data_IF_539676985950
#
_entry.id   IF_539676985950
#
_cell.length_a   1.000
_cell.length_b   1.000
_cell.length_c   1.000
_cell.angle_alpha   90.00
_cell.angle_beta   90.00
_cell.angle_gamma   90.00
#
_symmetry.space_group_name_H-M   'P 1'
#
loop_
_entity.id
_entity.type
_entity.pdbx_description
1 polymer ?
#
# COMPACT_ATOMS: atom_id res chain seq x y z
N UNK A 1 21.30 -18.58 9.30
CA UNK A 1 19.86 -17.84 9.27
C UNK A 1 19.58 -16.89 8.53
N UNK A 2 18.98 -17.08 7.55
CA UNK A 2 19.04 -15.56 6.11
C UNK A 2 17.58 -15.25 7.22
N UNK A 3 17.56 -14.33 8.06
CA UNK A 3 16.85 -13.08 8.45
C UNK A 3 16.04 -12.75 7.47
N UNK A 4 14.88 -13.02 6.72
CA UNK A 4 14.30 -11.97 5.78
C UNK A 4 14.60 -10.79 5.91
N UNK A 5 15.33 -9.98 5.63
CA UNK A 5 15.22 -8.28 5.19
C UNK A 5 14.19 -8.08 5.17
N UNK A 6 13.18 -6.97 6.31
CA UNK A 6 12.54 -6.78 6.41
C UNK A 6 11.94 -5.66 5.20
N UNK A 7 11.29 -5.85 4.16
CA UNK A 7 11.30 -5.54 3.14
C UNK A 7 11.61 -3.60 2.92
N UNK A 8 11.03 -2.78 4.26
CA UNK A 8 11.21 -1.77 4.73
C UNK A 8 12.72 -1.62 6.05
N UNK A 9 13.47 -1.40 5.59
CA UNK A 9 14.37 -0.96 7.02
C UNK A 9 14.99 0.76 6.66
N UNK A 10 15.71 1.56 7.69
CA UNK A 10 16.36 2.62 7.36
C UNK A 10 17.37 2.58 6.55
N UNK A 11 17.90 1.61 6.01
CA UNK A 11 19.03 1.51 5.39
C UNK A 11 19.12 1.32 3.52
N UNK A 12 17.36 0.73 3.49
CA UNK A 12 17.07 0.13 2.20
C UNK A 12 15.87 0.81 2.20
N UNK A 13 15.60 1.79 2.53
CA UNK A 13 14.13 2.27 2.48
C UNK A 13 13.40 0.95 1.42
N UNK A 14 12.57 1.88 0.44
CA UNK A 14 11.38 0.79 -0.30
C UNK A 14 11.98 -0.43 -0.81
N UNK A 15 13.44 -0.44 -0.79
CA UNK A 15 14.36 -1.48 -1.47
C UNK A 15 14.90 -0.83 -2.75
N UNK A 16 15.71 -1.94 -3.32
CA UNK A 16 16.14 -1.64 -5.27
C UNK A 16 14.98 -1.28 -6.13
N UNK A 17 14.97 -0.28 -6.84
CA UNK A 17 14.29 -0.02 -7.98
C UNK A 17 14.83 -1.36 -9.14
N UNK A 18 13.29 -2.24 -9.28
CA UNK A 18 13.10 -3.25 -10.91
C UNK A 18 11.95 -2.46 -11.60
N UNK A 19 12.30 -2.29 -12.50
CA UNK A 19 11.29 -1.83 -13.52
C UNK A 19 10.80 -3.11 -14.41
N UNK A 20 11.25 -4.24 -14.21
CA UNK A 20 10.36 -5.23 -15.03
C UNK A 20 9.40 -6.10 -13.95
N UNK A 21 9.17 -5.60 -12.66
CA UNK A 21 8.22 -6.11 -11.17
C UNK A 21 7.80 -4.69 -11.17
N UNK A 22 7.69 -3.42 -11.94
CA UNK A 22 7.06 -1.65 -11.34
C UNK A 22 6.23 -1.76 -12.75
N UNK A 23 6.57 -1.81 -13.81
CA UNK A 23 5.41 -1.92 -15.26
C UNK A 23 5.45 -3.12 -15.59
N UNK A 24 3.97 -3.39 -15.69
CA UNK A 24 3.97 -4.46 -16.96
C UNK A 24 3.93 -4.09 -18.22
N UNK A 25 5.35 -4.98 -19.18
CA UNK A 25 5.47 -4.22 -20.82
C UNK A 25 5.01 -5.21 -21.52
N UNK A 26 3.94 -4.32 -22.26
CA UNK A 26 3.44 -5.22 -23.77
C UNK A 26 4.00 -5.74 -24.81
N UNK A 27 3.80 -7.64 -24.48
CA UNK A 27 4.92 -8.18 -25.23
C UNK A 27 6.19 -8.42 -24.57
N UNK A 28 6.26 -8.68 -23.30
CA UNK A 28 7.61 -9.06 -22.61
C UNK A 28 6.83 -10.33 -21.36
N UNK A 29 7.68 -10.65 -21.12
CA UNK A 29 8.11 -11.96 -19.79
C UNK A 29 7.33 -11.15 -18.70
N UNK A 30 7.59 -10.29 -18.36
CA UNK A 30 6.83 -9.25 -17.21
C UNK A 30 5.23 -9.19 -17.04
N UNK A 31 4.38 -9.99 -16.90
CA UNK A 31 3.42 -9.82 -17.29
C UNK A 31 2.46 -10.22 -16.04
N UNK A 32 2.00 -9.12 -15.18
CA UNK A 32 1.44 -9.01 -14.12
C UNK A 32 0.45 -8.15 -13.84
N UNK A 33 -0.38 -8.50 -12.68
CA UNK A 33 -1.52 -7.02 -12.92
C UNK A 33 -0.95 -6.05 -11.96
N UNK A 34 -1.40 -5.04 -12.48
CA UNK A 34 -0.99 -3.77 -11.53
C UNK A 34 -2.40 -3.23 -12.10
N UNK A 35 -3.09 -2.95 -10.19
CA UNK A 35 -3.85 -2.06 -10.15
C UNK A 35 -3.07 -0.15 -9.91
N UNK A 36 -3.68 0.03 -10.49
CA UNK A 36 -3.54 1.82 -10.68
C UNK A 36 -4.69 3.00 -10.12
N UNK A 37 -3.95 3.58 -8.92
CA UNK A 37 -5.16 4.89 -8.45
C UNK A 37 -4.05 5.78 -8.85
N UNK A 38 -4.86 7.33 -9.23
CA UNK A 38 -4.10 8.23 -9.75
C UNK A 38 -5.17 9.54 -9.31
N UNK A 39 -4.07 9.93 -8.52
CA UNK A 39 -4.60 11.55 -8.04
C UNK A 39 -6.26 11.26 -7.31
N UNK A 40 -6.09 10.53 -6.60
CA UNK A 40 -7.81 10.33 -5.83
C UNK A 40 -7.86 11.48 -4.42
N UNK A 41 -8.90 12.01 -4.81
CA UNK A 41 -8.88 13.13 -3.75
C UNK A 41 -10.08 12.94 -2.02
N UNK A 42 -9.03 12.98 -1.31
CA UNK A 42 -9.85 12.93 -0.11
C UNK A 42 -9.63 14.02 0.87
N UNK A 43 -10.78 14.68 1.22
CA UNK A 43 -11.10 15.97 1.54
C UNK A 43 -11.71 16.31 2.91
N UNK A 44 -11.75 15.05 3.79
CA UNK A 44 -12.46 14.89 5.03
C UNK A 44 -11.66 13.53 6.10
N UNK A 45 -11.21 14.19 7.23
CA UNK A 45 -10.59 13.08 8.27
C UNK A 45 -11.97 12.31 8.69
N UNK A 46 -11.51 10.89 8.89
CA UNK A 46 -12.45 9.91 8.82
C UNK A 46 -12.60 9.34 7.39
N UNK A 47 -12.36 9.96 6.22
CA UNK A 47 -12.92 9.42 5.22
C UNK A 47 -12.18 8.40 4.48
N UNK A 48 -12.41 6.97 3.94
CA UNK A 48 -12.17 5.70 3.43
C UNK A 48 -12.38 5.75 2.48
N UNK A 49 -11.90 5.48 1.17
CA UNK A 49 -11.61 4.85 -0.05
C UNK A 49 -10.97 3.52 -0.29
N UNK A 50 -11.77 2.34 -1.11
CA UNK A 50 -11.25 1.07 -0.56
C UNK A 50 -12.01 0.68 -2.12
N UNK A 51 -11.04 -0.35 -1.96
CA UNK A 51 -11.10 -1.02 -3.73
C UNK A 51 -11.06 -2.98 -3.31
N UNK A 52 -11.08 -3.73 -4.12
CA UNK A 52 -10.95 -5.48 -3.92
C UNK A 52 -10.14 -5.88 -4.94
N UNK A 53 -9.12 -6.61 -4.53
CA UNK A 53 -8.02 -6.92 -5.54
C UNK A 53 -8.57 -8.62 -4.80
N UNK A 54 -8.52 -9.68 -6.33
CA UNK A 54 -9.06 -10.95 -6.24
C UNK A 54 -7.51 -10.74 -6.93
N UNK A 55 -7.03 -12.29 -5.85
CA UNK A 55 -5.45 -13.29 -5.81
C UNK A 55 -5.51 -14.15 -7.21
N UNK A 56 -4.86 -14.21 -8.45
CA UNK A 56 -5.20 -15.06 -9.42
C UNK A 56 -3.82 -15.12 -9.54
N UNK A 57 -3.85 -16.60 -9.31
CA UNK A 57 -2.34 -17.17 -10.09
C UNK A 57 -2.05 -18.20 -10.94
N UNK A 58 -3.70 -18.03 -11.81
CA UNK A 58 -3.84 -19.42 -12.39
C UNK A 58 -2.70 -19.82 -14.11
N UNK A 59 -1.96 -18.20 -14.00
CA UNK A 59 -0.99 -18.02 -15.00
C UNK A 59 0.69 -17.62 -14.12
N UNK A 60 0.44 -17.93 -13.53
CA UNK A 60 1.74 -17.51 -12.39
C UNK A 60 2.66 -18.59 -11.46
N UNK A 61 3.62 -19.05 -12.00
CA UNK A 61 4.13 -20.54 -11.54
C UNK A 61 4.44 -20.18 -10.26
N UNK A 62 4.32 -18.88 -9.50
CA UNK A 62 5.51 -19.06 -8.24
C UNK A 62 3.99 -17.66 -7.91
N UNK A 63 3.79 -17.93 -6.18
CA UNK A 63 3.13 -17.39 -5.76
C UNK A 63 4.24 -16.03 -4.99
N UNK A 64 3.50 -14.73 -5.62
CA UNK A 64 4.17 -13.52 -5.21
C UNK A 64 3.22 -12.76 -4.28
N UNK A 65 3.90 -11.96 -3.14
CA UNK A 65 3.01 -11.47 -2.35
C UNK A 65 2.41 -10.17 -2.74
N UNK A 66 0.87 -9.71 -2.48
CA UNK A 66 0.64 -8.23 -2.52
C UNK A 66 1.67 -7.11 -2.19
N UNK A 67 2.06 -6.46 -2.96
CA UNK A 67 2.81 -4.91 -2.96
C UNK A 67 1.81 -4.02 -3.30
N UNK A 68 1.60 -3.16 -1.98
CA UNK A 68 0.49 -1.62 -2.68
C UNK A 68 1.69 -1.32 -2.04
N UNK A 69 1.88 0.09 -2.69
CA UNK A 69 2.57 1.18 -2.10
C UNK A 69 1.16 2.62 -2.64
N UNK A 70 1.35 3.56 -1.31
CA UNK A 70 0.96 4.18 -1.90
C UNK A 70 1.63 5.65 -1.35
N UNK A 71 1.49 6.68 -1.80
CA UNK A 71 2.39 8.18 -1.93
C UNK A 71 1.02 9.13 -2.24
N UNK A 72 2.04 9.96 -1.62
CA UNK A 72 1.04 11.47 -1.62
C UNK A 72 2.08 12.67 -1.34
N UNK A 73 1.65 13.96 -2.08
CA UNK A 73 2.24 14.94 -2.29
C UNK A 73 2.01 15.86 -0.93
N UNK A 74 2.62 15.91 0.41
CA UNK A 74 2.05 16.60 1.35
C UNK A 74 2.52 17.79 1.50
N UNK A 75 1.72 19.18 2.08
CA UNK A 75 2.20 20.20 1.95
C UNK A 75 3.29 20.26 3.25
N UNK A 76 3.81 21.84 2.59
CA UNK A 76 4.87 22.05 3.64
C UNK A 76 4.55 22.41 4.94
N UNK A 77 5.46 21.43 5.65
CA UNK A 77 5.03 21.80 7.84
C UNK A 77 6.02 23.08 7.87
N UNK A 78 5.64 23.65 9.26
CA UNK A 78 6.16 24.79 10.02
C UNK A 78 7.44 24.73 10.19
N UNK A 79 8.21 25.14 10.11
CA UNK A 79 9.51 25.88 10.55
C UNK A 79 9.64 24.97 11.91
N UNK A 80 10.77 24.38 12.21
CA UNK A 80 11.37 23.58 13.14
C UNK A 80 10.78 22.49 13.61
N UNK A 81 9.53 22.45 13.00
CA UNK A 81 8.91 20.82 13.28
C UNK A 81 9.56 19.64 12.80
N UNK A 82 9.56 18.51 13.11
CA UNK A 82 10.77 17.45 12.83
C UNK A 82 9.83 16.69 12.35
N UNK A 83 8.61 16.34 12.82
CA UNK A 83 7.63 14.88 12.55
C UNK A 83 6.52 15.58 12.36
N UNK A 84 5.70 16.38 10.86
CA UNK A 84 5.19 17.25 10.44
C UNK A 84 4.32 16.78 9.21
N UNK A 85 3.89 15.44 9.41
CA UNK A 85 2.70 15.34 8.58
C UNK A 85 1.55 16.18 8.25
N UNK A 86 1.23 17.06 7.90
CA UNK A 86 0.34 17.97 7.52
C UNK A 86 -0.97 17.11 7.53
N UNK A 87 -0.84 16.77 6.24
CA UNK A 87 -1.96 15.75 6.06
C UNK A 87 -1.72 14.39 6.47
N UNK A 88 -2.46 13.36 6.98
CA UNK A 88 -1.96 11.59 7.24
C UNK A 88 -3.06 11.02 6.45
N UNK A 89 -2.48 10.31 5.83
CA UNK A 89 -3.30 8.94 5.27
C UNK A 89 -2.45 7.90 5.80
N UNK A 90 -3.57 6.77 6.26
CA UNK A 90 -3.19 5.56 6.50
C UNK A 90 -3.81 4.54 5.50
N UNK A 91 -2.58 3.20 4.91
CA UNK A 91 -3.30 2.34 4.00
C UNK A 91 -3.31 1.32 5.11
N UNK A 92 -4.23 0.20 4.36
CA UNK A 92 -4.32 -1.01 4.89
C UNK A 92 -4.71 -2.08 4.31
N UNK A 93 -4.52 -3.50 4.40
CA UNK A 93 -5.27 -4.54 3.39
C UNK A 93 -5.75 -5.05 4.33
N UNK A 94 -7.20 -6.00 4.27
CA UNK A 94 -7.59 -6.83 5.09
C UNK A 94 -8.16 -8.03 3.99
N UNK A 95 -8.17 -9.07 4.20
CA UNK A 95 -8.74 -10.47 3.55
C UNK A 95 -10.22 -10.27 3.77
N UNK A 96 -11.38 -10.68 2.49
CA UNK A 96 -12.30 -10.37 2.78
C UNK A 96 -13.38 -11.52 2.43
N UNK A 97 -14.33 -11.99 2.58
CA UNK A 97 -15.13 -12.98 2.61
C UNK A 97 -16.41 -12.39 2.00
N UNK A 98 -17.37 -12.85 1.29
CA UNK A 98 -18.59 -11.95 1.47
C UNK A 98 -18.73 -10.92 1.45
N UNK A 99 -17.80 -9.63 1.08
CA UNK A 99 -17.42 -7.93 1.80
C UNK A 99 -17.62 -8.39 2.96
N UNK A 100 -17.18 -9.10 4.28
CA UNK A 100 -16.45 -8.98 5.17
C UNK A 100 -15.15 -9.67 5.48
N UNK A 101 -14.48 -8.94 6.84
CA UNK A 101 -13.30 -9.15 6.68
C UNK A 101 -13.25 -10.96 7.78
N UNK A 102 -12.27 -11.43 6.98
CA UNK A 102 -12.09 -13.25 7.31
C UNK A 102 -11.19 -13.32 8.50
N UNK A 103 -10.23 -12.35 8.55
CA UNK A 103 -9.28 -12.53 9.34
C UNK A 103 -8.38 -10.87 9.99
N UNK A 104 -8.66 -11.11 11.19
CA UNK A 104 -7.74 -10.46 12.14
C UNK A 104 -7.83 -9.02 11.90
N UNK A 105 -6.92 -8.08 12.65
CA UNK A 105 -7.03 -6.58 12.38
C UNK A 105 -6.16 -6.52 10.82
N UNK A 106 -6.70 -5.07 10.33
CA UNK A 106 -5.69 -4.82 9.33
C UNK A 106 -4.27 -4.74 9.26
N UNK A 107 -3.79 -5.42 8.18
CA UNK A 107 -2.28 -4.96 8.08
C UNK A 107 -2.16 -3.57 7.64
N UNK A 108 -1.49 -2.86 8.59
CA UNK A 108 -0.37 -1.11 8.30
C UNK A 108 0.75 -1.06 7.98
N UNK A 109 1.06 -0.03 7.15
CA UNK A 109 1.98 0.00 6.53
C UNK A 109 3.86 -0.14 7.03
N UNK A 110 3.35 0.58 8.37
CA UNK A 110 4.72 0.33 9.46
C UNK A 110 5.39 -1.09 9.87
N UNK A 111 6.00 -1.68 9.01
CA UNK A 111 6.89 -2.93 9.40
C UNK A 111 6.33 -3.92 9.65
N UNK A 112 5.38 -4.58 9.22
CA UNK A 112 4.33 -5.07 9.60
C UNK A 112 3.44 -5.41 10.30
N UNK A 113 3.38 -4.14 11.96
CA UNK A 113 2.81 -4.25 12.33
C UNK A 113 1.70 -3.51 12.85
N UNK A 114 0.42 -3.39 13.78
CA UNK A 114 -0.52 -3.38 14.07
C UNK A 114 -0.45 -1.43 14.25
N UNK A 115 0.79 -0.95 13.87
CA UNK A 115 0.31 0.57 14.43
C UNK A 115 0.50 1.03 12.95
N UNK A 116 -0.25 2.54 13.18
CA UNK A 116 -0.21 3.23 12.08
C UNK A 116 0.71 4.34 11.51
N UNK A 117 0.96 4.56 10.61
CA UNK A 117 2.11 5.71 10.24
C UNK A 117 1.85 6.72 10.23
N UNK A 118 2.61 7.71 10.66
CA UNK A 118 2.19 9.03 11.34
C UNK A 118 3.20 10.08 11.16
N UNK A 119 4.44 9.59 9.95
CA UNK A 119 5.43 10.45 9.60
C UNK A 119 6.25 10.35 8.49
N UNK A 120 5.95 9.29 7.30
CA UNK A 120 5.93 8.98 6.09
C UNK A 120 4.85 9.97 5.31
N UNK A 121 4.92 10.50 4.39
CA UNK A 121 3.86 10.97 3.09
C UNK A 121 4.07 9.85 1.95
N UNK A 122 4.53 8.49 2.48
CA UNK A 122 4.11 7.57 1.74
C UNK A 122 4.41 6.01 2.48
N UNK A 123 4.10 4.71 1.84
CA UNK A 123 3.10 3.59 2.98
C UNK A 123 3.07 2.71 1.78
N UNK A 124 3.76 1.69 2.48
CA UNK A 124 3.85 0.35 1.72
C UNK A 124 3.89 -0.40 2.31
N UNK A 125 2.59 -1.33 2.12
CA UNK A 125 2.44 -3.09 2.77
C UNK A 125 2.78 -4.40 1.79
N UNK A 126 3.63 -5.14 2.18
CA UNK A 126 3.75 -6.40 2.11
C UNK A 126 2.66 -7.27 2.02
N UNK A 127 2.03 -8.20 1.76
CA UNK A 127 0.97 -9.50 2.52
C UNK A 127 1.42 -10.38 1.51
N UNK A 128 1.32 -11.71 1.99
CA UNK A 128 1.40 -13.29 1.74
C UNK A 128 0.14 -13.41 0.70
N UNK A 129 -0.78 -13.68 0.16
CA UNK A 129 -1.70 -13.56 -0.35
C UNK A 129 -2.14 -15.36 -1.02
N UNK A 130 -3.09 -15.59 -0.97
CA UNK A 130 -3.69 -16.96 -1.54
C UNK A 130 -4.66 -16.67 -2.50
N UNK A 131 -4.64 -17.90 -3.45
CA UNK A 131 -4.96 -18.03 -4.75
C UNK A 131 -6.73 -17.79 -4.29
N UNK A 132 -7.60 -17.07 -5.32
CA UNK A 132 -9.03 -17.33 -4.89
C UNK A 132 -9.55 -16.18 -3.98
N UNK A 133 -8.23 -15.57 -2.92
CA UNK A 133 -9.51 -14.68 -1.73
C UNK A 133 -8.98 -13.74 -2.53
N UNK A 134 -9.96 -12.75 -1.87
CA UNK A 134 -10.02 -11.69 -2.14
C UNK A 134 -9.75 -10.31 -0.58
N UNK A 135 -8.47 -9.43 -0.80
CA UNK A 135 -8.25 -8.43 -0.35
C UNK A 135 -8.93 -7.05 -0.66
N UNK A 136 -9.18 -6.49 0.64
CA UNK A 136 -9.68 -5.16 0.62
C UNK A 136 -8.74 -4.28 0.69
N UNK A 137 -8.39 -3.28 -0.28
CA UNK A 137 -6.99 -2.37 0.44
C UNK A 137 -8.05 -1.08 0.14
N UNK A 138 -7.36 -0.41 1.38
CA UNK A 138 -7.64 0.72 2.37
C UNK A 138 -7.45 1.72 2.51
N UNK A 139 -7.56 3.02 2.07
CA UNK A 139 -7.04 4.78 2.09
C UNK A 139 -7.56 5.06 3.42
N UNK A 140 -7.31 5.29 4.42
CA UNK A 140 -8.01 6.09 5.56
C UNK A 140 -7.35 7.41 5.82
N UNK A 141 -8.43 8.53 5.02
CA UNK A 141 -7.53 10.17 5.97
C UNK A 141 -7.81 9.75 7.46
N UNK A 142 -6.86 9.61 7.60
CA UNK A 142 -6.96 9.60 9.34
C UNK A 142 -6.81 11.36 10.10
N UNK A 143 -6.03 12.48 9.40
CA UNK A 143 -6.34 13.43 9.49
C UNK A 143 -5.70 14.59 8.53
N UNK A 144 -6.60 15.43 7.85
CA UNK A 144 -7.04 16.20 6.66
C UNK A 144 -7.57 17.46 7.34
N UNK A 145 -6.37 18.44 7.51
CA UNK A 145 -6.40 19.66 7.72
C UNK A 145 -6.91 20.36 5.85
N UNK A 146 -6.44 20.12 5.05
CA UNK A 146 -6.64 20.61 3.16
C UNK A 146 -7.14 19.24 2.60
N UNK A 147 -7.24 19.22 1.81
CA UNK A 147 -7.90 18.11 0.60
C UNK A 147 -6.37 17.72 0.25
N UNK A 148 -6.47 16.36 0.01
CA UNK A 148 -5.15 16.11 -0.07
C UNK A 148 -5.11 14.79 -1.56
N UNK A 149 -4.37 14.52 -2.31
CA UNK A 149 -4.72 13.50 -3.45
C UNK A 149 -3.61 12.10 -3.14
N UNK A 150 -4.04 10.96 -3.22
CA UNK A 150 -3.23 10.38 -3.26
C UNK A 150 -2.89 9.27 -4.49
N UNK A 151 -1.95 8.64 -4.81
CA UNK A 151 -1.52 7.93 -5.72
C UNK A 151 -1.30 6.44 -5.04
N UNK A 152 -1.87 5.34 -5.87
CA UNK A 152 -1.85 3.99 -5.45
C UNK A 152 -1.12 3.23 -6.26
N UNK A 153 -0.41 2.10 -6.51
CA UNK A 153 0.13 0.90 -7.13
C UNK A 153 0.07 -0.36 -6.44
N UNK A 154 -1.01 -0.88 -6.57
CA UNK A 154 -0.91 -2.57 -6.34
C UNK A 154 -0.46 -3.35 -7.10
N UNK A 155 0.19 -4.38 -6.66
CA UNK A 155 1.12 -5.33 -7.51
C UNK A 155 1.44 -6.86 -6.95
N UNK A 156 1.24 -7.63 -7.57
CA UNK A 156 1.39 -9.39 -7.01
C UNK A 156 1.47 -10.25 -7.68
#
# INVERSE_FOLDING_TARGET
PNTVLDPYDFNQNVGKINLLSSLPLSNSTNRFNLVVVNEKKLAVSGSIDSFIIQANFSNCPISLPLSVTMAYYDRAGTPGCVHCLVEDLDLMVQEIDDNKIVTGSPVYATSNSNTEDNVNNYEKIEKVIEHGKLYKVSVKARNIVHSTKYSLAATG
#
